data_IF_837356832799
#
_entry.id   IF_837356832799
#
_cell.length_a   1.000
_cell.length_b   1.000
_cell.length_c   1.000
_cell.angle_alpha   90.00
_cell.angle_beta   90.00
_cell.angle_gamma   90.00
#
_symmetry.space_group_name_H-M   'P 1'
#
loop_
_entity.id
_entity.type
_entity.pdbx_description
1 polymer ?
#
# COMPACT_ATOMS: atom_id res chain seq x y z
N UNK A 1 -13.68 -11.68 40.31
CA UNK A 1 -14.97 -12.19 39.71
C UNK A 1 -16.03 -11.47 39.49
N UNK A 2 -16.03 -10.97 37.52
CA UNK A 2 -17.27 -10.28 36.93
C UNK A 2 -18.48 -11.20 37.22
N UNK A 3 -19.77 -10.23 37.76
CA UNK A 3 -20.47 -11.18 37.43
C UNK A 3 -21.19 -11.33 36.06
N UNK A 4 -21.11 -11.86 35.09
CA UNK A 4 -21.36 -11.97 33.74
C UNK A 4 -22.58 -11.78 33.36
N UNK A 5 -23.41 -12.28 33.98
CA UNK A 5 -25.00 -11.57 33.58
C UNK A 5 -26.09 -11.47 34.91
N UNK A 6 -26.60 -10.41 34.79
CA UNK A 6 -27.24 -9.85 35.82
C UNK A 6 -28.51 -9.76 35.14
N UNK A 7 -29.74 -10.29 34.45
CA UNK A 7 -30.85 -10.88 33.66
C UNK A 7 -31.61 -10.89 34.39
N UNK A 8 -32.61 -10.11 34.67
CA UNK A 8 -33.71 -10.50 35.73
C UNK A 8 -34.69 -11.64 34.81
N UNK A 9 -34.31 -12.93 34.88
CA UNK A 9 -35.29 -14.08 34.87
C UNK A 9 -36.44 -14.33 35.24
N UNK A 10 -37.82 -14.06 34.62
CA UNK A 10 -38.29 -14.76 34.34
C UNK A 10 -38.69 -15.86 34.90
N UNK A 11 -37.48 -16.08 34.76
CA UNK A 11 -37.74 -18.01 34.69
C UNK A 11 -36.46 -18.54 35.23
N UNK A 12 -36.19 -19.86 35.68
CA UNK A 12 -35.33 -20.92 36.33
C UNK A 12 -34.62 -20.90 35.45
N UNK A 13 -33.34 -21.09 35.89
CA UNK A 13 -31.80 -21.96 35.11
C UNK A 13 -31.60 -22.56 36.05
N UNK A 14 -31.77 -23.75 35.48
CA UNK A 14 -30.95 -25.37 36.12
C UNK A 14 -29.79 -25.84 35.92
N UNK A 15 -29.57 -25.55 34.15
CA UNK A 15 -28.15 -26.00 34.06
C UNK A 15 -27.28 -24.67 33.74
N UNK A 16 -26.05 -25.38 33.79
CA UNK A 16 -24.82 -24.30 32.64
C UNK A 16 -23.67 -24.91 32.93
N UNK A 17 -23.36 -24.97 31.40
CA UNK A 17 -22.32 -25.56 30.91
C UNK A 17 -21.39 -24.48 29.99
N UNK A 18 -19.72 -24.74 29.86
CA UNK A 18 -18.98 -23.50 29.16
C UNK A 18 -18.16 -24.39 27.93
N UNK A 19 -18.48 -24.12 26.96
CA UNK A 19 -17.87 -24.40 25.53
C UNK A 19 -16.29 -25.02 25.75
N UNK A 20 -16.11 -26.01 25.23
CA UNK A 20 -14.41 -26.45 25.03
C UNK A 20 -13.67 -25.58 25.19
N UNK A 21 -13.57 -24.50 24.30
CA UNK A 21 -12.74 -23.54 24.23
C UNK A 21 -12.65 -22.65 25.26
N UNK A 22 -13.66 -22.34 25.92
CA UNK A 22 -13.53 -21.31 26.83
C UNK A 22 -14.61 -20.02 26.30
N UNK A 23 -14.95 -19.56 25.05
CA UNK A 23 -15.86 -18.23 24.23
C UNK A 23 -17.06 -18.50 24.78
N UNK A 24 -17.85 -19.70 25.08
CA UNK A 24 -19.65 -19.63 25.14
C UNK A 24 -19.97 -20.21 26.06
N UNK A 25 -21.10 -19.82 26.63
CA UNK A 25 -21.80 -20.38 27.96
C UNK A 25 -23.47 -20.37 27.64
N UNK A 26 -23.32 -21.71 27.70
CA UNK A 26 -24.85 -22.44 27.58
C UNK A 26 -25.93 -22.73 29.39
N UNK A 27 -26.96 -21.98 28.93
CA UNK A 27 -27.96 -22.03 30.12
C UNK A 27 -29.37 -22.89 29.71
N UNK A 28 -29.38 -23.79 30.66
CA UNK A 28 -30.50 -24.40 30.57
C UNK A 28 -31.89 -23.83 31.17
N UNK A 29 -32.60 -23.54 30.30
CA UNK A 29 -33.54 -22.18 31.31
C UNK A 29 -35.01 -22.73 30.86
N UNK A 30 -36.14 -23.40 32.15
CA UNK A 30 -37.36 -23.84 32.64
C UNK A 30 -38.14 -22.75 32.61
N UNK A 31 -39.53 -22.17 32.37
CA UNK A 31 -40.61 -21.85 32.10
C UNK A 31 -41.32 -22.61 32.72
N UNK A 32 -41.83 -21.49 34.12
CA UNK A 32 -42.67 -22.19 35.35
C UNK A 32 -44.44 -21.93 34.32
N UNK A 33 -44.48 -21.15 33.01
CA UNK A 33 -45.83 -21.07 32.60
C UNK A 33 -45.44 -21.21 30.63
N UNK A 34 -46.13 -21.92 30.34
CA UNK A 34 -46.61 -21.54 28.74
C UNK A 34 -45.74 -21.81 27.34
N UNK A 35 -44.39 -21.67 28.07
CA UNK A 35 -43.56 -22.27 26.53
C UNK A 35 -42.36 -23.00 26.43
N UNK A 36 -42.49 -23.87 27.30
CA UNK A 36 -41.57 -24.82 27.31
C UNK A 36 -40.26 -24.21 27.65
N UNK A 37 -39.22 -24.77 27.87
CA UNK A 37 -37.68 -25.01 28.15
C UNK A 37 -37.01 -24.68 26.99
N UNK A 38 -36.00 -24.05 27.06
CA UNK A 38 -34.61 -23.37 26.45
C UNK A 38 -33.62 -23.43 26.11
N UNK A 39 -33.01 -23.57 25.65
CA UNK A 39 -31.33 -23.36 25.65
C UNK A 39 -30.68 -21.83 25.72
N UNK A 40 -29.91 -20.99 26.02
CA UNK A 40 -29.60 -19.58 25.79
C UNK A 40 -28.27 -19.66 25.57
N UNK A 41 -27.24 -19.87 25.15
CA UNK A 41 -26.31 -19.10 24.80
C UNK A 41 -25.52 -18.07 24.33
N UNK A 42 -24.60 -17.85 25.38
CA UNK A 42 -24.00 -16.43 25.73
C UNK A 42 -22.77 -16.51 24.94
N UNK A 43 -22.17 -15.65 24.32
CA UNK A 43 -20.42 -15.17 23.94
C UNK A 43 -20.03 -14.93 26.06
N UNK A 44 -18.85 -15.19 26.45
CA UNK A 44 -18.21 -14.83 27.84
C UNK A 44 -17.99 -13.52 27.70
N UNK A 45 -17.17 -13.01 26.71
CA UNK A 45 -15.89 -11.56 26.86
C UNK A 45 -17.33 -10.62 26.46
N UNK A 46 -18.30 -10.62 25.62
CA UNK A 46 -19.12 -9.74 24.91
C UNK A 46 -20.28 -10.02 26.33
N UNK A 47 -20.33 -10.81 26.60
CA UNK A 47 -22.05 -11.20 27.30
C UNK A 47 -23.44 -11.02 26.37
N UNK A 48 -23.07 -10.99 24.90
CA UNK A 48 -24.71 -10.68 23.49
C UNK A 48 -24.66 -12.23 23.79
N UNK A 49 -26.31 -12.47 23.60
CA UNK A 49 -26.90 -13.77 23.20
C UNK A 49 -26.69 -13.92 21.86
N UNK A 50 -26.45 -15.40 21.80
CA UNK A 50 -25.70 -15.66 20.62
C UNK A 50 -26.77 -16.34 20.01
N UNK A 51 -27.32 -17.65 20.61
CA UNK A 51 -29.01 -18.13 20.39
C UNK A 51 -29.73 -18.77 21.45
N UNK A 52 -30.66 -18.63 21.04
CA UNK A 52 -31.74 -19.25 21.89
C UNK A 52 -32.49 -20.12 21.43
N UNK A 53 -32.03 -22.00 21.83
CA UNK A 53 -32.67 -22.92 21.18
C UNK A 53 -33.84 -23.41 22.10
N UNK A 54 -35.08 -23.37 21.22
CA UNK A 54 -36.24 -23.40 21.83
C UNK A 54 -36.61 -25.18 21.36
N UNK A 55 -36.42 -25.71 22.52
CA UNK A 55 -37.20 -27.28 22.86
C UNK A 55 -38.44 -27.49 22.81
N UNK A 56 -38.96 -27.93 21.58
CA UNK A 56 -40.15 -27.78 21.09
C UNK A 56 -40.29 -29.69 20.58
N UNK A 57 -41.64 -29.73 20.65
CA UNK A 57 -42.30 -31.13 20.61
C UNK A 57 -42.46 -31.33 18.80
N UNK A 58 -41.47 -32.48 18.17
CA UNK A 58 -41.97 -32.76 17.12
C UNK A 58 -43.25 -32.36 15.88
N UNK A 59 -42.31 -30.64 15.48
CA UNK A 59 -42.88 -29.68 14.62
C UNK A 59 -44.10 -28.89 15.42
N UNK A 60 -44.73 -28.88 16.41
CA UNK A 60 -45.73 -28.17 16.86
C UNK A 60 -45.07 -27.49 18.02
N UNK A 61 -45.38 -26.02 18.24
CA UNK A 61 -44.95 -25.65 19.40
C UNK A 61 -45.50 -25.48 20.24
N UNK A 62 -45.42 -25.89 21.57
CA UNK A 62 -45.93 -26.03 22.76
C UNK A 62 -46.70 -25.01 23.17
N UNK A 63 -48.51 -25.69 22.64
CA UNK A 63 -49.64 -24.81 23.02
C UNK A 63 -50.22 -25.11 24.01
N UNK A 64 -50.62 -24.30 24.79
CA UNK A 64 -51.61 -23.92 25.90
C UNK A 64 -52.90 -24.13 26.16
N UNK A 65 -53.69 -24.81 24.77
CA UNK A 65 -55.16 -24.52 25.07
C UNK A 65 -55.33 -26.10 25.80
N UNK A 66 -55.48 -25.94 26.73
CA UNK A 66 -56.64 -26.93 28.23
C UNK A 66 -56.57 -28.28 28.19
N UNK A 67 -55.80 -29.08 26.82
CA UNK A 67 -56.09 -30.40 26.92
C UNK A 67 -54.53 -30.84 26.12
N UNK A 68 -53.53 -30.07 26.27
CA UNK A 68 -52.33 -30.27 25.45
C UNK A 68 -51.53 -30.60 26.84
N UNK A 69 -50.30 -31.36 26.66
CA UNK A 69 -49.59 -31.72 27.07
C UNK A 69 -48.23 -31.03 27.58
N UNK A 70 -47.96 -30.78 28.46
CA UNK A 70 -47.16 -29.61 29.01
C UNK A 70 -46.16 -29.75 28.45
N UNK A 71 -45.30 -28.25 27.86
CA UNK A 71 -43.80 -28.52 27.39
C UNK A 71 -42.91 -29.03 28.85
N UNK A 72 -42.15 -29.97 28.46
CA UNK A 72 -40.75 -30.26 29.73
C UNK A 72 -40.09 -29.11 29.66
N UNK A 73 -39.79 -28.67 30.79
CA UNK A 73 -38.96 -28.29 31.61
C UNK A 73 -36.86 -28.65 30.67
N UNK A 74 -36.20 -27.95 30.39
CA UNK A 74 -34.83 -28.09 29.85
C UNK A 74 -34.62 -28.23 31.75
N UNK A 75 -33.74 -29.28 32.39
CA UNK A 75 -33.09 -28.94 34.00
C UNK A 75 -31.44 -29.37 33.55
N UNK A 76 -31.04 -29.34 31.87
CA UNK A 76 -29.59 -29.46 32.06
C UNK A 76 -29.43 -29.46 30.38
N UNK A 77 -28.06 -28.48 30.80
CA UNK A 77 -27.47 -28.33 29.31
C UNK A 77 -26.10 -28.55 29.41
N UNK A 78 -25.38 -29.18 28.75
CA UNK A 78 -23.57 -29.45 28.93
C UNK A 78 -22.92 -29.55 27.05
N UNK A 79 -22.34 -29.20 27.28
CA UNK A 79 -21.14 -29.03 26.02
C UNK A 79 -21.07 -30.11 25.49
N UNK A 80 -21.12 -30.55 24.16
CA UNK A 80 -20.18 -31.75 23.85
C UNK A 80 -19.14 -31.30 23.63
N UNK A 81 -17.78 -32.08 23.82
CA UNK A 81 -16.41 -32.49 23.32
C UNK A 81 -15.64 -31.74 22.22
N UNK A 82 -16.33 -31.49 21.10
CA UNK A 82 -16.77 -31.23 19.89
C UNK A 82 -16.63 -29.80 19.14
N UNK A 83 -16.75 -28.85 20.57
CA UNK A 83 -17.15 -27.63 20.45
C UNK A 83 -18.53 -27.24 20.09
N UNK A 84 -19.22 -27.92 19.14
CA UNK A 84 -20.31 -27.65 18.11
C UNK A 84 -22.14 -28.03 18.84
N UNK A 85 -22.09 -29.10 19.55
CA UNK A 85 -23.28 -29.65 19.92
C UNK A 85 -23.23 -29.51 21.42
N UNK A 86 -24.67 -29.19 21.83
CA UNK A 86 -25.34 -28.70 23.36
C UNK A 86 -26.40 -30.37 23.58
N UNK A 87 -25.92 -30.93 24.23
CA UNK A 87 -27.12 -31.81 25.11
C UNK A 87 -28.04 -31.33 26.10
N UNK A 88 -29.43 -31.52 25.72
CA UNK A 88 -30.42 -30.88 26.59
C UNK A 88 -31.14 -31.80 27.20
N UNK A 89 -30.73 -31.86 28.64
CA UNK A 89 -31.83 -33.24 29.73
C UNK A 89 -33.12 -32.20 29.43
N UNK A 90 -34.07 -32.56 29.22
CA UNK A 90 -35.74 -32.56 29.80
C UNK A 90 -36.63 -33.42 30.69
N UNK A 91 -37.51 -32.72 31.48
CA UNK A 91 -37.99 -33.59 32.68
C UNK A 91 -39.49 -33.46 32.28
N UNK A 92 -40.28 -34.29 32.16
CA UNK A 92 -41.78 -34.11 32.56
C UNK A 92 -42.54 -34.66 31.52
N UNK A 93 -42.77 -36.11 31.38
CA UNK A 93 -43.55 -36.70 30.34
C UNK A 93 -43.12 -37.30 28.89
N UNK A 94 -41.71 -36.15 28.91
CA UNK A 94 -41.17 -37.04 27.70
C UNK A 94 -39.51 -37.17 28.27
N UNK A 95 -38.99 -37.91 28.92
CA UNK A 95 -37.89 -38.10 29.36
C UNK A 95 -36.78 -38.49 28.11
N UNK A 96 -36.09 -37.08 27.88
CA UNK A 96 -35.33 -37.38 26.45
C UNK A 96 -34.12 -37.00 26.62
N UNK A 97 -33.08 -37.28 25.81
CA UNK A 97 -32.22 -36.64 25.81
C UNK A 97 -31.86 -35.71 24.43
N UNK A 98 -32.02 -34.65 23.92
CA UNK A 98 -31.80 -33.69 22.70
C UNK A 98 -30.80 -32.97 22.73
N UNK A 99 -29.89 -33.45 21.02
CA UNK A 99 -28.87 -32.97 21.37
C UNK A 99 -28.97 -31.93 20.21
N UNK A 100 -29.01 -30.23 20.60
CA UNK A 100 -28.84 -29.47 20.27
C UNK A 100 -27.69 -28.54 19.01
N UNK A 101 -27.82 -28.23 18.38
CA UNK A 101 -26.70 -27.43 17.39
C UNK A 101 -26.80 -25.98 17.96
N UNK A 102 -25.59 -25.39 17.99
CA UNK A 102 -25.41 -24.48 18.59
C UNK A 102 -25.64 -23.29 17.26
N UNK A 103 -26.49 -22.36 16.55
CA UNK A 103 -26.26 -21.79 15.52
C UNK A 103 -25.04 -21.31 15.81
N UNK A 104 -24.18 -20.90 14.63
CA UNK A 104 -22.83 -20.38 15.51
C UNK A 104 -22.94 -19.42 14.04
N UNK A 105 -23.61 -18.80 14.00
CA UNK A 105 -24.30 -17.30 12.95
C UNK A 105 -23.64 -16.41 13.79
N UNK A 106 -22.33 -16.21 13.30
CA UNK A 106 -22.16 -14.70 14.39
C UNK A 106 -22.13 -13.37 14.06
N UNK A 107 -22.05 -13.31 12.70
CA UNK A 107 -22.35 -12.04 12.35
C UNK A 107 -23.70 -11.78 11.90
N UNK A 108 -24.91 -13.20 11.72
CA UNK A 108 -26.19 -12.86 11.08
C UNK A 108 -26.42 -12.53 10.13
N UNK A 109 -25.60 -13.64 9.06
CA UNK A 109 -25.98 -13.50 7.75
C UNK A 109 -26.69 -14.76 6.83
N UNK A 110 -27.00 -15.70 7.82
CA UNK A 110 -27.41 -16.70 7.76
C UNK A 110 -27.08 -18.08 7.10
N UNK A 111 -25.47 -17.74 7.19
CA UNK A 111 -24.54 -19.12 7.33
C UNK A 111 -23.94 -19.20 8.80
N UNK A 112 -23.62 -20.83 8.49
CA UNK A 112 -23.18 -20.70 10.15
C UNK A 112 -21.34 -21.12 9.95
N UNK A 113 -20.45 -20.27 10.96
CA UNK A 113 -18.83 -21.01 11.10
C UNK A 113 -18.96 -22.51 10.97
N UNK A 114 -19.67 -23.44 11.24
CA UNK A 114 -19.60 -25.19 11.05
C UNK A 114 -20.61 -25.67 10.18
N UNK A 115 -20.12 -26.59 9.50
CA UNK A 115 -20.64 -28.07 9.05
C UNK A 115 -22.06 -28.36 9.80
N UNK A 116 -23.29 -27.94 9.72
CA UNK A 116 -24.53 -28.45 10.20
C UNK A 116 -24.98 -29.88 9.46
N UNK A 117 -24.15 -30.15 8.77
CA UNK A 117 -24.56 -31.60 7.81
C UNK A 117 -25.20 -31.18 6.28
N UNK A 118 -25.38 -29.83 6.00
CA UNK A 118 -25.37 -29.52 4.58
C UNK A 118 -24.18 -28.97 3.42
N UNK A 119 -22.93 -28.99 4.63
CA UNK A 119 -21.39 -28.93 3.58
C UNK A 119 -21.47 -27.72 3.35
N UNK A 120 -22.23 -26.56 3.92
CA UNK A 120 -21.74 -25.33 3.74
C UNK A 120 -21.58 -24.67 4.94
N UNK A 121 -20.42 -24.22 5.23
CA UNK A 121 -19.69 -23.11 5.94
C UNK A 121 -19.46 -22.16 5.75
N UNK A 122 -19.71 -21.32 6.80
CA UNK A 122 -19.16 -19.66 6.39
C UNK A 122 -17.39 -19.89 6.42
N UNK A 123 -17.42 -19.27 5.60
CA UNK A 123 -15.65 -18.88 5.52
C UNK A 123 -14.94 -17.27 6.23
N UNK A 124 -15.85 -16.68 6.28
CA UNK A 124 -16.29 -15.31 6.83
C UNK A 124 -16.80 -15.11 8.41
N UNK A 125 -16.51 -16.11 9.42
CA UNK A 125 -17.74 -15.78 10.48
C UNK A 125 -17.84 -14.51 11.59
N UNK A 126 -17.32 -13.41 11.02
CA UNK A 126 -17.33 -12.05 11.37
C UNK A 126 -17.57 -11.26 10.43
N UNK A 127 -18.50 -11.34 9.23
CA UNK A 127 -18.26 -10.43 7.94
C UNK A 127 -19.55 -11.06 7.65
N UNK A 128 -21.05 -10.24 8.20
CA UNK A 128 -22.18 -10.60 7.57
C UNK A 128 -22.56 -9.96 6.29
N UNK A 129 -21.19 -9.98 5.12
CA UNK A 129 -21.05 -9.33 3.99
C UNK A 129 -20.55 -10.39 2.96
N UNK A 130 -20.17 -11.63 3.40
CA UNK A 130 -19.16 -12.17 2.90
C UNK A 130 -19.67 -14.22 4.08
N UNK A 131 -19.32 -15.13 2.99
CA UNK A 131 -20.00 -16.37 3.51
C UNK A 131 -19.38 -17.66 2.78
N UNK A 132 -19.21 -16.86 1.42
CA UNK A 132 -18.09 -18.10 0.66
C UNK A 132 -16.94 -17.60 0.17
N UNK A 133 -15.68 -17.97 0.41
CA UNK A 133 -14.70 -18.38 -0.80
C UNK A 133 -14.27 -19.06 -1.43
N UNK A 134 -14.34 -18.65 -2.64
CA UNK A 134 -14.81 -20.03 -3.91
C UNK A 134 -13.04 -20.73 -3.91
N UNK A 135 -12.29 -20.26 -3.95
CA UNK A 135 -10.52 -20.36 -4.36
C UNK A 135 -9.76 -20.73 -2.83
N UNK A 136 -10.38 -20.28 -1.54
CA UNK A 136 -9.62 -20.30 -0.57
C UNK A 136 -8.22 -19.52 -0.14
N UNK A 137 -8.33 -18.11 -0.98
CA UNK A 137 -7.59 -17.31 -0.78
C UNK A 137 -7.28 -15.87 0.46
N UNK A 138 -8.82 -16.16 0.64
CA UNK A 138 -9.24 -15.41 1.91
C UNK A 138 -9.91 -14.01 1.71
N UNK A 139 -10.76 -13.68 0.75
CA UNK A 139 -11.50 -13.22 0.11
C UNK A 139 -12.70 -13.54 -0.38
N UNK A 140 -14.06 -12.73 -0.05
CA UNK A 140 -15.69 -13.13 -0.23
C UNK A 140 -15.56 -12.76 -1.47
N UNK A 141 -16.64 -14.07 -1.85
CA UNK A 141 -17.20 -14.44 -3.35
C UNK A 141 -18.26 -13.15 -3.26
N UNK A 142 -18.75 -12.76 -2.57
CA UNK A 142 -19.73 -12.06 -2.66
C UNK A 142 -19.23 -10.76 -3.28
N UNK A 143 -19.92 -9.74 -4.45
CA UNK A 143 -20.43 -8.82 -5.17
C UNK A 143 -19.95 -7.52 -4.19
N UNK A 144 -19.47 -6.21 -4.38
CA UNK A 144 -20.09 -5.48 -3.66
C UNK A 144 -21.30 -4.83 -3.98
N UNK A 145 -22.37 -4.73 -2.37
CA UNK A 145 -20.99 -4.09 -1.76
C UNK A 145 -21.19 -4.44 -0.32
N UNK A 146 -20.37 -5.77 -0.70
CA UNK A 146 -19.55 -6.79 0.51
C UNK A 146 -18.37 -5.84 0.82
N UNK A 147 -17.94 -6.38 1.59
CA UNK A 147 -16.31 -5.69 2.14
C UNK A 147 -15.38 -7.21 1.14
N UNK A 148 -14.05 -5.53 0.98
CA UNK A 148 -13.28 -6.50 0.26
C UNK A 148 -13.62 -7.72 -0.57
N UNK A 149 -14.58 -7.26 -1.52
CA UNK A 149 -14.80 -8.72 -2.23
C UNK A 149 -13.67 -8.93 -3.37
N UNK A 150 -14.16 -10.69 -3.47
CA UNK A 150 -13.04 -11.14 -4.47
C UNK A 150 -13.41 -10.78 -6.02
N UNK A 151 -12.33 -10.20 -6.55
CA UNK A 151 -12.25 -9.76 -8.10
C UNK A 151 -12.03 -11.09 -9.20
N UNK A 152 -11.30 -12.07 -8.82
CA UNK A 152 -10.59 -13.22 -8.73
C UNK A 152 -11.22 -14.42 -8.61
N UNK A 153 -12.75 -14.72 -7.96
CA UNK A 153 -13.57 -15.29 -7.39
C UNK A 153 -13.30 -16.73 -7.48
N UNK A 154 -12.42 -17.12 -8.44
CA UNK A 154 -11.77 -18.67 -8.83
C UNK A 154 -10.08 -18.84 -9.11
N UNK A 155 -9.24 -18.02 -9.04
CA UNK A 155 -8.11 -17.64 -8.97
C UNK A 155 -7.74 -17.18 -8.06
N UNK A 156 -6.66 -18.11 -6.56
CA UNK A 156 -6.21 -17.41 -5.51
C UNK A 156 -5.33 -16.17 -5.90
N UNK A 157 -5.11 -15.59 -4.61
CA UNK A 157 -4.00 -14.23 -5.28
C UNK A 157 -4.29 -13.16 -3.92
N UNK A 158 -3.46 -12.26 -4.02
CA UNK A 158 -3.17 -11.73 -2.94
C UNK A 158 -3.09 -10.35 -2.54
N UNK A 159 -3.27 -10.09 -4.01
CA UNK A 159 -3.47 -8.35 -4.56
C UNK A 159 -4.44 -7.89 -3.28
N UNK A 160 -4.30 -6.29 -2.71
CA UNK A 160 -5.05 -5.50 -1.66
C UNK A 160 -5.17 -4.00 -2.28
N UNK A 161 -4.83 -3.59 -2.96
CA UNK A 161 -4.89 -1.84 -3.60
C UNK A 161 -5.48 -2.18 -4.64
N UNK A 162 -5.56 -2.87 -5.44
CA UNK A 162 -6.30 -2.82 -6.90
C UNK A 162 -7.84 -3.56 -7.07
N UNK A 163 -7.72 -4.83 -7.12
CA UNK A 163 -8.44 -5.35 -7.50
C UNK A 163 -8.08 -6.81 -6.45
N UNK A 164 -8.85 -6.89 -4.84
CA UNK A 164 -8.58 -7.63 -3.69
C UNK A 164 -8.81 -9.26 -4.29
N UNK A 165 -7.71 -10.30 -4.12
CA UNK A 165 -7.71 -11.88 -4.46
C UNK A 165 -7.45 -12.08 -5.47
N UNK A 166 -6.89 -11.19 -6.56
CA UNK A 166 -6.21 -11.41 -7.47
C UNK A 166 -4.83 -11.69 -7.48
N UNK A 167 -3.97 -12.49 -8.76
CA UNK A 167 -2.64 -12.81 -8.76
C UNK A 167 -2.21 -11.52 -8.50
N UNK A 168 -1.11 -11.94 -7.47
CA UNK A 168 0.31 -10.64 -7.02
C UNK A 168 1.46 -11.25 -7.60
N UNK A 169 1.89 -11.28 -8.53
CA UNK A 169 3.78 -12.24 -8.43
C UNK A 169 4.76 -11.79 -7.49
N UNK A 170 4.69 -10.15 -7.10
CA UNK A 170 5.53 -9.51 -6.81
C UNK A 170 5.65 -9.70 -5.00
N UNK A 171 4.36 -9.18 -5.10
CA UNK A 171 3.46 -9.00 -3.45
C UNK A 171 3.59 -7.55 -3.41
N UNK A 172 3.48 -6.92 -3.98
CA UNK A 172 3.68 -4.90 -3.46
C UNK A 172 2.11 -4.95 -2.94
N UNK A 173 0.96 -5.98 -3.75
CA UNK A 173 0.12 -5.60 -3.30
C UNK A 173 -1.26 -5.05 -4.51
N UNK A 174 -0.42 -4.78 -5.66
CA UNK A 174 -1.21 -4.75 -7.18
C UNK A 174 -1.17 -6.00 -7.61
N UNK A 175 -2.53 -6.31 -8.58
CA UNK A 175 -2.53 -7.25 -9.23
C UNK A 175 -1.70 -7.40 -10.22
N UNK A 176 -1.18 -8.44 -10.90
CA UNK A 176 -0.64 -8.83 -12.11
C UNK A 176 -1.36 -7.88 -13.43
N UNK A 177 -2.97 -7.44 -13.08
CA UNK A 177 -3.53 -7.31 -13.90
C UNK A 177 -3.62 -5.85 -14.03
N UNK A 178 -3.43 -5.18 -13.28
CA UNK A 178 -3.51 -4.02 -12.77
C UNK A 178 -1.72 -3.10 -12.52
N UNK A 179 -1.20 -4.12 -12.63
CA UNK A 179 0.38 -4.04 -12.25
C UNK A 179 1.09 -3.40 -13.32
N UNK A 180 2.05 -2.38 -13.65
CA UNK A 180 2.43 -2.04 -15.13
C UNK A 180 4.07 -2.64 -15.06
N UNK A 181 4.41 -2.89 -13.68
CA UNK A 181 5.96 -4.30 -13.40
C UNK A 181 5.15 -5.61 -12.66
N UNK A 182 4.78 -6.00 -13.19
CA UNK A 182 4.47 -7.55 -12.08
C UNK A 182 5.23 -8.27 -11.51
N UNK A 183 6.69 -8.07 -11.65
CA UNK A 183 7.52 -9.12 -11.34
C UNK A 183 8.67 -8.02 -10.72
N UNK A 184 8.45 -6.76 -10.34
CA UNK A 184 9.25 -6.08 -9.56
C UNK A 184 8.57 -5.24 -8.43
N UNK A 185 8.42 -5.56 -6.93
CA UNK A 185 7.82 -5.30 -6.06
C UNK A 185 7.96 -3.84 -5.73
N UNK A 186 8.71 -3.05 -6.63
CA UNK A 186 9.01 -1.57 -6.00
C UNK A 186 8.43 -0.58 -7.08
N UNK A 187 7.59 -1.26 -7.86
CA UNK A 187 6.75 -0.34 -9.41
C UNK A 187 6.06 -1.10 -10.03
N UNK A 188 5.02 -0.22 -9.99
CA UNK A 188 3.33 -0.84 -10.09
C UNK A 188 2.63 0.07 -11.23
N UNK A 189 3.12 1.23 -11.61
CA UNK A 189 2.94 2.06 -12.56
C UNK A 189 3.47 2.99 -13.28
N UNK A 190 3.16 3.80 -14.75
CA UNK A 190 4.19 4.50 -15.49
C UNK A 190 3.27 5.44 -16.35
N UNK A 191 2.90 6.22 -15.49
CA UNK A 191 2.14 7.28 -16.07
C UNK A 191 2.32 8.23 -17.76
N UNK A 192 3.61 8.30 -17.56
CA UNK A 192 3.64 8.86 -18.64
C UNK A 192 4.12 7.90 -20.15
N UNK A 193 4.17 6.52 -19.48
CA UNK A 193 4.31 5.70 -20.67
C UNK A 193 5.68 5.49 -21.71
N UNK A 194 7.17 6.10 -20.91
CA UNK A 194 8.40 6.12 -21.14
C UNK A 194 8.68 4.61 -20.54
N UNK A 195 8.35 3.62 -20.03
CA UNK A 195 9.09 2.88 -19.87
C UNK A 195 9.51 2.52 -18.21
N UNK A 196 9.79 4.08 -17.39
CA UNK A 196 10.45 3.71 -16.39
C UNK A 196 8.92 3.67 -15.26
N UNK A 197 8.96 3.15 -14.38
CA UNK A 197 7.99 3.17 -13.00
C UNK A 197 7.94 4.44 -12.56
N UNK A 198 7.09 4.61 -11.67
CA UNK A 198 6.99 6.53 -11.02
C UNK A 198 7.38 6.29 -9.70
N UNK A 199 7.73 5.45 -9.20
CA UNK A 199 8.06 5.08 -7.98
C UNK A 199 9.36 5.34 -7.42
N UNK A 200 10.10 6.51 -8.25
CA UNK A 200 11.53 7.00 -8.17
C UNK A 200 11.81 7.37 -6.44
N UNK A 201 13.10 6.64 -5.50
CA UNK A 201 13.62 7.14 -4.91
C UNK A 201 15.15 7.62 -4.56
N UNK A 202 15.31 8.76 -4.96
CA UNK A 202 16.48 9.86 -4.73
C UNK A 202 16.87 9.94 -3.14
N UNK A 203 18.36 8.78 -3.01
CA UNK A 203 19.12 9.07 -1.84
C UNK A 203 20.50 9.45 -2.25
N UNK A 204 20.43 10.89 -1.29
CA UNK A 204 21.89 11.62 -1.15
C UNK A 204 22.58 10.76 -0.56
N UNK A 205 22.54 9.58 0.15
CA UNK A 205 23.86 9.09 0.52
C UNK A 205 23.85 8.09 0.23
N UNK A 206 23.17 7.56 -0.91
CA UNK A 206 23.68 5.87 -1.74
C UNK A 206 23.32 6.25 -3.58
N UNK A 207 25.13 6.88 -3.83
CA UNK A 207 24.97 7.35 -5.27
C UNK A 207 24.76 6.40 -6.27
N UNK A 208 25.20 5.02 -5.73
CA UNK A 208 25.00 3.90 -6.38
C UNK A 208 24.37 2.73 -6.40
N UNK A 209 23.24 3.14 -5.70
CA UNK A 209 21.88 2.62 -5.75
C UNK A 209 20.88 2.99 -6.91
N UNK A 210 21.32 4.36 -7.64
CA UNK A 210 20.30 5.11 -8.46
C UNK A 210 20.69 4.26 -9.88
N UNK A 211 21.64 3.62 -10.45
CA UNK A 211 22.07 3.09 -11.46
C UNK A 211 21.32 1.59 -11.81
N UNK A 212 20.80 1.52 -11.06
CA UNK A 212 19.65 -0.11 -11.19
C UNK A 212 18.22 -0.20 -10.40
N UNK A 213 17.84 1.13 -10.68
CA UNK A 213 16.35 1.09 -10.21
C UNK A 213 15.63 1.86 -11.52
N UNK A 214 14.54 1.34 -11.71
CA UNK A 214 13.56 1.40 -13.02
C UNK A 214 12.69 2.76 -12.68
N UNK A 215 13.37 3.10 -11.47
CA UNK A 215 11.98 4.35 -10.83
C UNK A 215 12.30 5.48 -11.87
N UNK A 216 11.40 6.63 -12.30
CA UNK A 216 11.28 7.63 -13.19
C UNK A 216 11.60 8.67 -12.13
N UNK A 217 12.31 9.90 -12.26
CA UNK A 217 12.70 10.76 -11.81
C UNK A 217 10.96 11.79 -12.26
N UNK A 218 10.61 11.40 -13.31
CA UNK A 218 9.76 12.55 -13.61
C UNK A 218 8.59 12.57 -14.52
N UNK A 219 7.92 11.53 -13.30
CA UNK A 219 6.55 10.45 -13.95
C UNK A 219 5.55 11.13 -14.47
N UNK A 220 5.83 12.66 -15.24
CA UNK A 220 4.59 13.33 -16.09
C UNK A 220 5.52 13.54 -17.06
N UNK A 221 7.24 13.12 -17.93
CA UNK A 221 7.52 13.42 -18.52
C UNK A 221 8.20 12.53 -18.90
N UNK A 222 7.37 11.99 -20.51
CA UNK A 222 7.90 10.98 -21.07
C UNK A 222 9.07 11.21 -21.98
N UNK A 223 9.69 11.99 -21.51
CA UNK A 223 11.64 12.72 -22.18
C UNK A 223 12.07 12.34 -21.26
N UNK A 224 11.91 12.65 -19.84
CA UNK A 224 13.27 12.56 -19.02
C UNK A 224 12.77 11.20 -17.75
N UNK A 225 13.67 10.63 -17.12
CA UNK A 225 13.54 9.08 -16.46
C UNK A 225 14.34 9.85 -15.08
N UNK A 226 15.68 10.71 -15.48
CA UNK A 226 17.06 10.25 -14.41
C UNK A 226 17.28 12.07 -14.14
N UNK A 227 17.39 11.97 -13.33
CA UNK A 227 18.02 13.04 -12.37
C UNK A 227 19.19 13.08 -11.71
N UNK A 228 20.17 12.72 -11.88
CA UNK A 228 21.46 11.91 -11.12
C UNK A 228 21.80 12.74 -10.42
N UNK A 229 22.20 13.71 -10.30
CA UNK A 229 22.42 14.60 -9.38
C UNK A 229 21.49 15.57 -7.93
N UNK A 230 20.27 15.34 -8.20
CA UNK A 230 19.11 16.03 -8.33
C UNK A 230 18.64 17.09 -7.94
N UNK A 231 18.81 17.85 -8.39
CA UNK A 231 18.28 19.08 -9.28
C UNK A 231 17.41 19.63 -9.74
N UNK A 232 16.65 18.79 -10.16
CA UNK A 232 15.63 18.49 -10.71
C UNK A 232 14.87 19.03 -12.44
N UNK A 233 16.78 18.80 -13.17
CA UNK A 233 16.59 18.62 -14.63
C UNK A 233 16.94 17.32 -15.01
N UNK A 234 16.73 17.21 -16.04
CA UNK A 234 16.34 15.66 -16.12
C UNK A 234 17.63 15.47 -17.10
N UNK A 235 18.61 14.30 -16.89
CA UNK A 235 20.03 13.85 -17.55
C UNK A 235 19.69 13.70 -19.39
N UNK A 236 18.64 13.32 -20.04
CA UNK A 236 18.32 13.60 -21.68
C UNK A 236 18.60 14.89 -22.03
N UNK A 237 19.11 15.04 -23.07
CA UNK A 237 19.70 16.73 -23.56
C UNK A 237 18.99 16.39 -25.06
N UNK A 238 18.33 17.17 -25.75
CA UNK A 238 18.00 17.66 -26.97
C UNK A 238 19.43 18.36 -28.04
N UNK A 239 20.30 18.81 -27.48
CA UNK A 239 21.49 19.09 -27.84
C UNK A 239 22.58 18.54 -28.79
N UNK A 240 22.39 18.13 -29.94
CA UNK A 240 23.34 17.20 -30.55
C UNK A 240 24.89 17.88 -30.32
N UNK A 241 24.95 18.70 -29.99
CA UNK A 241 26.49 19.53 -29.97
C UNK A 241 27.03 18.83 -28.92
N UNK A 242 26.01 18.48 -28.04
CA UNK A 242 26.66 18.33 -26.43
C UNK A 242 27.19 16.64 -26.74
N UNK A 243 26.38 16.14 -27.73
CA UNK A 243 27.50 14.57 -28.08
C UNK A 243 28.49 14.16 -27.98
N UNK A 244 28.83 15.37 -28.52
CA UNK A 244 30.85 15.45 -28.87
C UNK A 244 31.69 15.77 -27.68
N UNK A 245 30.81 16.53 -26.68
CA UNK A 245 31.62 17.21 -25.55
C UNK A 245 31.57 16.21 -24.30
N UNK A 246 30.18 15.75 -24.09
CA UNK A 246 30.04 15.01 -22.93
C UNK A 246 30.94 13.81 -22.92
N UNK A 247 31.48 13.23 -21.67
CA UNK A 247 32.41 12.40 -21.55
C UNK A 247 31.07 11.11 -21.78
N UNK A 248 31.37 10.03 -21.91
CA UNK A 248 30.77 8.78 -22.57
C UNK A 248 30.00 8.42 -21.14
N UNK A 249 31.03 8.41 -19.85
CA UNK A 249 30.47 8.17 -18.67
C UNK A 249 29.59 8.87 -17.62
N UNK A 250 28.94 9.80 -18.85
CA UNK A 250 27.85 10.86 -18.41
C UNK A 250 26.13 10.53 -18.68
N UNK A 251 25.31 10.31 -17.53
CA UNK A 251 24.23 9.62 -17.72
C UNK A 251 23.21 11.05 -19.00
N UNK A 252 21.71 9.77 -19.20
CA UNK A 252 21.31 10.60 -20.24
C UNK A 252 22.03 10.36 -21.76
N UNK A 253 20.69 10.24 -22.24
CA UNK A 253 20.92 9.82 -23.86
C UNK A 253 20.62 11.35 -24.76
N UNK A 254 20.72 11.27 -26.03
CA UNK A 254 20.26 12.47 -26.92
C UNK A 254 18.66 11.98 -27.51
N UNK A 255 17.94 13.00 -26.82
CA UNK A 255 16.69 12.66 -26.94
C UNK A 255 15.76 14.51 -27.77
N UNK A 256 15.23 14.12 -29.34
CA UNK A 256 15.04 15.59 -29.58
C UNK A 256 14.40 16.36 -29.08
N UNK A 257 13.76 16.21 -28.10
CA UNK A 257 12.42 16.35 -27.52
C UNK A 257 12.20 16.35 -25.99
N UNK A 258 13.94 16.26 -25.41
CA UNK A 258 14.08 16.07 -24.38
C UNK A 258 13.91 18.05 -23.52
N UNK A 259 13.05 17.34 -22.69
CA UNK A 259 11.91 18.43 -21.57
C UNK A 259 12.77 18.78 -20.58
N UNK A 260 13.30 20.27 -19.73
CA UNK A 260 14.13 20.77 -19.07
C UNK A 260 15.33 19.68 -18.88
N UNK A 261 16.40 19.45 -19.80
CA UNK A 261 17.43 18.91 -20.50
C UNK A 261 18.63 19.34 -19.54
N UNK A 262 19.51 18.40 -18.40
CA UNK A 262 20.59 19.07 -17.52
C UNK A 262 21.64 19.19 -18.62
N UNK A 263 22.66 19.76 -18.76
CA UNK A 263 23.45 20.06 -19.39
C UNK A 263 25.35 19.71 -18.20
N UNK A 264 24.78 19.69 -16.61
CA UNK A 264 26.02 19.25 -16.35
C UNK A 264 24.94 18.34 -14.97
N UNK A 265 24.73 16.91 -15.65
CA UNK A 265 24.29 15.99 -14.90
C UNK A 265 24.91 15.60 -13.46
N UNK A 266 25.90 16.16 -13.38
CA UNK A 266 26.41 15.29 -12.40
C UNK A 266 27.14 16.79 -11.30
N UNK A 267 26.29 18.14 -11.82
CA UNK A 267 26.53 19.02 -10.74
C UNK A 267 25.25 19.87 -10.62
N UNK A 268 24.63 19.46 -9.42
CA UNK A 268 23.14 19.70 -9.40
C UNK A 268 23.92 21.16 -8.94
N UNK A 269 24.68 22.32 -9.31
CA UNK A 269 24.37 23.39 -8.93
C UNK A 269 24.57 24.16 -10.02
N UNK A 270 24.41 23.68 -11.13
CA UNK A 270 24.41 23.93 -12.62
C UNK A 270 23.29 23.24 -13.66
N UNK A 271 23.19 23.49 -14.49
CA UNK A 271 22.14 22.76 -15.80
C UNK A 271 21.74 23.29 -16.36
N UNK A 272 22.26 24.62 -17.33
CA UNK A 272 22.13 25.47 -18.41
C UNK A 272 23.88 25.93 -18.54
N UNK A 273 23.96 25.82 -20.10
CA UNK A 273 25.14 26.07 -20.58
C UNK A 273 24.22 27.03 -21.65
N UNK A 274 24.83 28.20 -21.79
CA UNK A 274 23.37 28.82 -23.24
C UNK A 274 24.61 29.27 -24.14
N UNK A 275 25.88 29.14 -24.50
CA UNK A 275 26.83 29.18 -25.49
C UNK A 275 27.50 28.12 -25.59
N UNK A 276 27.49 27.01 -24.73
CA UNK A 276 27.91 25.71 -25.05
C UNK A 276 29.51 25.92 -25.14
N UNK A 277 30.19 26.46 -23.53
CA UNK A 277 31.67 26.65 -23.69
C UNK A 277 31.84 25.48 -22.14
N UNK A 278 30.79 24.60 -21.84
CA UNK A 278 30.84 23.81 -20.26
C UNK A 278 31.39 24.88 -19.20
N UNK A 279 30.95 25.70 -19.33
CA UNK A 279 30.88 26.28 -18.11
C UNK A 279 29.27 26.91 -17.61
N UNK A 280 28.81 26.89 -16.38
CA UNK A 280 27.68 26.33 -16.24
C UNK A 280 26.88 28.10 -15.87
N UNK A 281 25.49 28.73 -16.31
CA UNK A 281 25.14 30.05 -16.38
C UNK A 281 24.39 30.67 -15.25
N UNK A 282 24.53 29.53 -13.71
CA UNK A 282 24.20 29.48 -12.38
C UNK A 282 25.08 30.89 -11.66
N UNK A 283 24.90 31.94 -11.64
CA UNK A 283 26.19 32.44 -10.72
C UNK A 283 25.90 32.18 -9.51
N UNK A 284 24.86 31.70 -9.11
CA UNK A 284 25.48 31.13 -7.60
C UNK A 284 26.42 29.96 -8.09
N UNK A 285 26.69 29.53 -8.62
CA UNK A 285 27.89 28.10 -8.20
C UNK A 285 29.21 28.52 -8.27
N UNK A 286 29.78 27.72 -7.51
CA UNK A 286 31.23 27.99 -7.08
C UNK A 286 32.35 28.25 -8.65
N UNK A 287 31.72 27.97 -9.82
CA UNK A 287 32.32 27.47 -11.10
C UNK A 287 31.35 28.74 -12.20
N UNK A 288 30.34 29.33 -11.87
CA UNK A 288 29.75 30.22 -12.45
C UNK A 288 30.40 30.56 -13.56
N UNK A 289 29.80 30.71 -14.88
CA UNK A 289 29.86 31.36 -16.02
C UNK A 289 29.81 32.94 -15.81
N UNK A 290 30.95 34.20 -16.19
CA UNK A 290 31.03 35.16 -15.82
C UNK A 290 30.64 36.04 -17.39
N UNK A 291 30.12 35.03 -18.14
CA UNK A 291 29.99 35.41 -19.74
C UNK A 291 28.86 34.48 -20.14
N UNK A 292 27.68 34.50 -19.58
CA UNK A 292 27.00 33.00 -20.04
C UNK A 292 26.15 33.42 -21.59
N UNK A 293 26.40 34.18 -22.18
CA UNK A 293 26.06 33.82 -23.72
C UNK A 293 27.13 34.49 -24.92
N UNK A 294 28.14 33.78 -24.23
CA UNK A 294 29.31 34.64 -24.74
C UNK A 294 30.24 33.30 -25.01
N UNK A 295 30.34 32.27 -25.83
CA UNK A 295 31.74 31.20 -25.61
C UNK A 295 32.48 31.87 -25.43
N UNK A 296 33.44 31.41 -24.29
CA UNK A 296 34.81 31.59 -23.59
C UNK A 296 35.75 29.94 -22.95
N UNK A 297 36.99 30.87 -22.82
CA UNK A 297 37.45 29.39 -22.30
C UNK A 297 38.39 29.87 -21.38
N UNK A 298 38.26 31.31 -20.73
CA UNK A 298 39.33 31.81 -19.68
C UNK A 298 38.50 30.92 -18.57
N UNK A 299 39.94 30.72 -17.16
CA UNK A 299 39.94 30.22 -16.62
C UNK A 299 40.66 30.89 -15.14
N UNK A 300 40.53 32.01 -15.13
CA UNK A 300 41.93 32.70 -14.07
C UNK A 300 41.15 33.50 -13.71
N UNK A 301 40.43 34.72 -14.20
CA UNK A 301 39.90 36.00 -13.93
C UNK A 301 38.41 36.01 -13.91
N UNK A 302 37.90 35.86 -15.36
CA UNK A 302 36.48 35.61 -15.60
C UNK A 302 35.82 34.11 -15.83
N UNK A 303 35.85 33.63 -15.61
CA UNK A 303 35.63 32.22 -16.14
C UNK A 303 34.36 31.66 -17.37
N UNK A 304 34.97 31.39 -18.16
CA UNK A 304 33.83 31.10 -19.10
C UNK A 304 33.71 32.74 -20.05
N UNK A 305 35.02 33.67 -19.98
CA UNK A 305 34.93 34.42 -20.97
C UNK A 305 35.97 34.60 -22.33
N UNK A 306 35.58 35.10 -22.99
CA UNK A 306 36.36 35.24 -24.60
C UNK A 306 38.05 35.08 -23.53
N UNK A 307 38.78 34.31 -24.38
CA UNK A 307 40.41 34.57 -24.49
C UNK A 307 40.94 33.83 -25.44
N UNK A 308 41.69 35.10 -25.85
CA UNK A 308 41.88 35.23 -27.57
C UNK A 308 43.16 34.19 -27.91
N UNK A 309 44.02 34.58 -26.53
CA UNK A 309 45.28 33.41 -26.73
C UNK A 309 45.25 32.35 -26.25
N UNK A 310 44.28 31.56 -25.35
CA UNK A 310 44.61 30.87 -24.36
C UNK A 310 45.55 30.66 -23.40
N UNK A 311 45.70 31.90 -22.84
CA UNK A 311 46.90 31.76 -21.62
C UNK A 311 45.70 31.18 -20.96
N UNK A 312 44.88 31.57 -20.32
CA UNK A 312 43.33 31.78 -19.16
C UNK A 312 43.11 32.94 -18.59
N UNK A 313 43.13 33.90 -19.29
CA UNK A 313 42.90 35.08 -18.84
C UNK A 313 41.80 35.69 -19.59
N UNK A 314 40.63 36.38 -19.05
CA UNK A 314 39.24 36.92 -20.42
C UNK A 314 40.17 38.31 -21.19
N UNK A 315 39.77 38.26 -22.91
CA UNK A 315 39.73 39.36 -23.42
C UNK A 315 39.14 40.82 -22.46
N UNK A 316 39.85 42.20 -22.60
CA UNK A 316 39.42 43.43 -22.27
C UNK A 316 38.41 43.66 -22.98
N UNK A 317 36.98 44.47 -21.97
CA UNK A 317 35.86 44.81 -21.97
C UNK A 317 35.68 46.18 -21.23
N UNK A 318 34.44 46.83 -22.29
CA UNK A 318 34.27 47.78 -21.62
C UNK A 318 33.68 47.71 -20.18
N UNK A 319 33.54 46.82 -19.44
CA UNK A 319 33.09 46.33 -17.99
C UNK A 319 34.02 46.17 -16.90
N UNK A 320 35.33 45.26 -18.02
CA UNK A 320 36.55 44.76 -17.54
C UNK A 320 37.41 45.05 -18.43
N UNK A 321 37.93 46.35 -18.00
CA UNK A 321 39.20 46.51 -18.74
C UNK A 321 40.68 45.71 -17.79
N UNK A 322 41.60 45.52 -18.93
CA UNK A 322 42.62 45.59 -18.04
C UNK A 322 43.13 46.40 -17.29
N UNK A 323 44.29 46.02 -16.00
CA UNK A 323 44.49 46.56 -15.35
C UNK A 323 46.02 46.42 -14.89
N UNK A 324 46.72 47.74 -14.52
CA UNK A 324 48.23 47.96 -14.02
C UNK A 324 48.31 47.29 -12.84
N UNK A 325 47.64 46.82 -12.34
CA UNK A 325 47.89 46.05 -11.13
C UNK A 325 47.44 44.20 -10.91
N UNK A 326 47.42 43.74 -12.50
CA UNK A 326 46.84 42.50 -13.12
C UNK A 326 45.42 41.70 -12.24
N UNK A 327 44.59 42.75 -11.95
CA UNK A 327 43.46 42.68 -11.39
C UNK A 327 42.66 42.53 -12.25
N UNK A 328 42.18 43.33 -13.47
CA UNK A 328 41.28 42.85 -14.78
C UNK A 328 41.69 41.99 -15.38
N UNK A 329 41.54 42.27 -16.84
CA UNK A 329 41.52 41.61 -18.35
C UNK A 329 42.66 41.13 -18.50
N UNK A 330 43.22 40.13 -19.21
CA UNK A 330 44.05 40.32 -19.92
C UNK A 330 44.79 41.87 -20.67
N UNK A 331 46.00 41.99 -20.20
CA UNK A 331 46.38 43.35 -20.89
C UNK A 331 47.21 43.03 -22.67
N UNK A 332 47.27 41.81 -22.68
CA UNK A 332 48.08 41.38 -24.11
C UNK A 332 47.42 40.42 -24.96
N UNK A 333 45.97 40.50 -24.82
CA UNK A 333 45.12 39.51 -25.76
C UNK A 333 45.44 38.80 -27.23
N UNK A 334 46.72 38.81 -27.30
CA UNK A 334 47.33 38.09 -28.68
C UNK A 334 48.90 37.55 -28.22
N UNK A 335 49.17 37.44 -26.70
CA UNK A 335 50.59 36.62 -26.53
C UNK A 335 50.42 36.15 -25.28
N UNK A 336 49.91 34.54 -25.36
CA UNK A 336 49.53 33.81 -24.68
C UNK A 336 51.15 33.74 -23.57
N UNK A 337 52.06 34.64 -23.11
CA UNK A 337 52.71 34.20 -22.15
C UNK A 337 52.98 35.26 -21.61
N UNK A 338 52.06 36.33 -21.77
CA UNK A 338 51.70 37.71 -20.92
C UNK A 338 50.31 37.97 -20.64
N UNK A 339 49.64 38.43 -19.71
CA UNK A 339 48.47 38.81 -19.30
C UNK A 339 48.41 39.85 -18.38
N UNK A 340 49.40 40.33 -17.96
CA UNK A 340 49.81 41.58 -17.07
C UNK A 340 50.75 42.92 -17.67
N UNK A 341 50.21 44.18 -17.30
CA UNK A 341 51.60 44.89 -17.48
C UNK A 341 51.89 45.68 -16.13
N UNK A 342 53.14 44.99 -15.65
CA UNK A 342 53.22 45.48 -14.30
C UNK A 342 54.09 46.87 -14.20
N UNK A 343 54.86 47.75 -15.82
CA UNK A 343 55.72 48.54 -15.84
C UNK A 343 54.77 49.87 -15.41
#
# INVERSE_FOLDING_TARGET
>A
GASILNQQATSSCYGVDISADGTQVAFAIGYYSTNGGSVMVYEIDTSLLVDTIQIARGGNTCSQNGNGNPCGNVNSASWHPDGIHITAGVSRNYNGLYFLFADLDSDNDGYNSTDQGDGVVDAFPEDGTQWNDTDGDGYGANPAPANDPDECITTTGTSTQDRFGCPDTDGDGWSDAGDWAPLDPLQWVDADGDGYGDNYRFDLNDYQLHVNQSGDAFPNDATQWNDTDGDGYGDNYENASWDSYRPSEWPGVLLPSANMPDAFPLDRTQHMDSDGDWIGDNPNSDRADACPNLYGDSQYDRLGCPDTDGDGYSDPTAGWPSTTDCYGADAFPSDPTQWCDED
#
